data_IF_297929817402
#
_entry.id   IF_297929817402
#
_cell.length_a   1.000
_cell.length_b   1.000
_cell.length_c   1.000
_cell.angle_alpha   90.00
_cell.angle_beta   90.00
_cell.angle_gamma   90.00
#
_symmetry.space_group_name_H-M   'P 1'
#
loop_
_entity.id
_entity.type
_entity.pdbx_description
1 polymer ?
#
# COMPACT_ATOMS: atom_id res chain seq x y z
N UNK A 1 9.38 -16.30 -3.43
CA UNK A 1 8.12 -16.23 -4.65
C UNK A 1 7.00 -15.77 -4.53
N UNK A 2 6.09 -15.13 -4.83
CA UNK A 2 4.86 -14.70 -4.29
C UNK A 2 4.23 -14.46 -5.69
N UNK A 3 2.41 -15.52 -5.21
CA UNK A 3 1.74 -15.57 -6.28
C UNK A 3 0.52 -14.68 -6.01
N UNK A 4 0.40 -13.68 -7.45
CA UNK A 4 -0.87 -12.57 -7.81
C UNK A 4 -1.41 -12.42 -9.04
N UNK A 5 -2.74 -12.17 -9.26
CA UNK A 5 -3.56 -12.07 -10.82
C UNK A 5 -2.44 -12.08 -11.77
N UNK A 6 -1.71 -12.01 -12.28
CA UNK A 6 -0.63 -12.32 -13.64
C UNK A 6 0.09 -13.10 -13.29
N UNK A 7 0.79 -13.98 -12.46
CA UNK A 7 1.50 -15.46 -12.36
C UNK A 7 2.49 -15.22 -10.87
N UNK A 8 3.35 -14.93 -11.09
CA UNK A 8 4.62 -15.11 -9.65
C UNK A 8 5.26 -14.40 -10.00
N UNK A 9 5.68 -13.49 -8.88
CA UNK A 9 7.10 -12.24 -8.89
C UNK A 9 8.04 -12.90 -7.80
N UNK A 10 9.32 -13.15 -8.30
CA UNK A 10 10.29 -13.94 -7.87
C UNK A 10 10.98 -12.72 -6.91
N UNK A 11 11.11 -12.55 -5.98
CA UNK A 11 12.24 -11.72 -5.10
C UNK A 11 13.32 -12.96 -4.73
N UNK A 12 14.46 -11.85 -5.01
CA UNK A 12 15.31 -13.09 -4.97
C UNK A 12 16.59 -12.45 -3.85
N UNK A 13 16.69 -11.66 -3.82
CA UNK A 13 17.35 -10.84 -2.12
C UNK A 13 16.41 -9.84 -1.28
N UNK A 14 16.14 -9.67 0.04
CA UNK A 14 15.89 -8.44 0.69
C UNK A 14 15.64 -7.47 0.35
N UNK A 15 14.15 -6.41 -0.40
CA UNK A 15 14.35 -5.34 -1.00
C UNK A 15 15.35 -4.11 -0.39
N UNK A 16 15.81 -3.24 -0.97
CA UNK A 16 16.34 -1.89 -0.15
C UNK A 16 15.46 -0.28 -0.72
N UNK A 17 15.63 -0.45 -1.80
CA UNK A 17 14.41 0.66 -2.64
C UNK A 17 13.17 0.17 -2.87
N UNK A 18 12.00 0.35 -2.28
CA UNK A 18 10.99 -0.39 -2.86
C UNK A 18 10.36 0.99 -3.30
N UNK A 19 9.46 1.03 -4.16
CA UNK A 19 8.56 2.21 -4.38
C UNK A 19 7.04 0.96 -4.20
N UNK A 20 5.98 2.07 -4.05
CA UNK A 20 4.75 1.99 -3.73
C UNK A 20 3.80 2.30 -4.76
N UNK A 21 2.66 1.83 -5.59
CA UNK A 21 2.21 1.90 -6.32
C UNK A 21 0.76 1.87 -5.67
N UNK A 22 -0.50 3.32 -6.38
CA UNK A 22 -1.74 2.87 -6.08
C UNK A 22 -2.06 3.62 -4.70
N UNK A 23 -3.32 3.62 -4.25
CA UNK A 23 -3.73 4.61 -3.21
C UNK A 23 -3.18 3.11 -2.26
N UNK A 24 -3.11 4.42 -0.86
CA UNK A 24 -2.50 3.60 0.42
C UNK A 24 -1.09 2.89 0.62
N UNK A 25 -0.88 2.47 -0.38
CA UNK A 25 0.44 1.13 -0.15
C UNK A 25 1.66 1.22 0.17
N UNK A 26 1.70 2.41 0.09
CA UNK A 26 2.68 3.52 1.35
C UNK A 26 2.97 2.83 2.73
N UNK A 27 1.47 3.12 3.09
CA UNK A 27 0.91 3.02 4.97
C UNK A 27 1.26 1.48 5.39
N UNK A 28 1.44 0.78 4.28
CA UNK A 28 2.13 -0.96 4.81
C UNK A 28 3.53 -0.84 5.09
N UNK A 29 4.40 0.00 4.05
CA UNK A 29 5.64 -0.17 3.81
C UNK A 29 6.05 1.13 4.99
N UNK A 30 5.49 2.04 5.69
CA UNK A 30 5.71 3.07 6.49
C UNK A 30 5.81 2.08 7.79
N UNK A 31 4.32 1.21 7.95
CA UNK A 31 4.01 0.66 9.68
C UNK A 31 5.28 -0.48 9.80
N UNK A 32 5.73 -0.47 8.64
CA UNK A 32 7.38 -1.57 9.15
C UNK A 32 8.00 -0.78 8.90
N UNK A 33 8.52 0.49 8.91
CA UNK A 33 9.33 1.51 9.69
C UNK A 33 10.34 1.76 8.53
N UNK A 34 9.68 1.63 7.31
CA UNK A 34 10.59 1.50 5.73
C UNK A 34 10.33 2.58 5.52
N UNK A 35 11.04 2.94 4.63
CA UNK A 35 10.66 4.41 3.36
C UNK A 35 10.54 4.14 2.10
N UNK A 36 9.57 4.28 1.54
CA UNK A 36 9.90 3.87 0.43
C UNK A 36 10.52 5.29 -0.71
N UNK A 37 11.54 4.64 -1.59
CA UNK A 37 12.19 5.38 -2.57
C UNK A 37 11.02 6.26 -3.05
N UNK A 38 10.07 6.05 -3.86
CA UNK A 38 8.82 6.89 -4.17
C UNK A 38 7.47 5.93 -4.25
N UNK A 39 6.47 6.79 -4.30
CA UNK A 39 5.02 6.64 -3.78
C UNK A 39 4.17 7.08 -5.25
N UNK A 40 2.99 7.00 -5.12
CA UNK A 40 1.64 7.11 -6.15
C UNK A 40 1.17 8.66 -5.32
N UNK A 41 0.72 9.44 -5.92
CA UNK A 41 0.57 10.62 -5.93
C UNK A 41 -1.36 10.01 -5.42
N UNK A 42 -1.90 10.67 -4.17
CA UNK A 42 -3.63 10.21 -4.13
C UNK A 42 -4.20 10.93 -4.58
N UNK A 43 -5.06 10.46 -5.41
CA UNK A 43 -6.20 10.84 -6.05
C UNK A 43 -7.79 11.12 -5.48
N UNK A 44 -8.16 10.17 -4.73
CA UNK A 44 -9.29 10.29 -3.47
C UNK A 44 -9.01 10.49 -2.31
N UNK A 45 -9.79 11.01 -1.47
CA UNK A 45 -9.89 11.48 0.12
C UNK A 45 -9.42 12.66 0.37
N UNK A 46 -9.14 12.95 1.46
CA UNK A 46 -8.27 14.42 1.76
C UNK A 46 -6.94 14.37 1.64
N UNK A 47 -6.39 15.12 0.33
CA UNK A 47 -4.97 14.53 0.01
C UNK A 47 -4.05 16.12 0.47
N UNK A 48 -2.75 16.02 0.88
CA UNK A 48 -2.27 16.98 1.34
C UNK A 48 -1.47 17.98 -0.48
N UNK A 49 -0.70 19.00 0.21
CA UNK A 49 -0.21 19.80 -1.05
C UNK A 49 0.69 18.85 -1.65
N UNK A 50 1.02 17.83 -1.23
CA UNK A 50 1.96 17.03 -1.31
C UNK A 50 1.92 15.58 -1.71
N UNK A 51 0.35 15.81 -2.21
CA UNK A 51 -0.11 14.64 -2.94
C UNK A 51 -0.22 13.13 -2.40
N UNK A 52 -0.29 13.32 -0.44
CA UNK A 52 -0.20 12.13 -0.05
C UNK A 52 -1.69 12.54 0.97
N UNK A 53 -1.88 11.00 1.58
CA UNK A 53 -2.82 11.23 2.77
C UNK A 53 -2.56 11.97 4.04
N UNK A 54 -2.85 12.92 5.15
CA UNK A 54 -2.28 13.37 6.04
C UNK A 54 -2.07 12.44 6.77
N UNK A 55 -2.28 11.24 7.18
CA UNK A 55 -1.19 10.17 8.11
C UNK A 55 -0.48 9.82 7.53
N UNK A 56 -0.13 9.22 6.02
CA UNK A 56 0.83 9.06 5.19
C UNK A 56 2.07 10.25 5.19
N UNK A 57 1.89 11.14 4.92
CA UNK A 57 2.35 12.43 5.39
C UNK A 57 2.87 12.77 6.58
N UNK A 58 2.28 12.27 7.60
CA UNK A 58 2.53 12.91 9.16
C UNK A 58 3.75 11.23 8.78
N UNK A 59 3.72 10.39 8.63
CA UNK A 59 4.57 9.48 8.97
C UNK A 59 5.57 9.63 8.14
N UNK A 60 5.60 9.35 7.44
CA UNK A 60 6.87 10.12 6.69
C UNK A 60 8.04 11.16 7.22
N UNK A 61 6.88 11.56 7.74
CA UNK A 61 8.11 13.08 8.21
C UNK A 61 8.31 12.24 9.82
N UNK A 62 7.57 11.53 10.58
CA UNK A 62 8.11 10.65 11.70
C UNK A 62 9.39 10.20 11.29
N UNK A 63 9.41 9.38 10.41
CA UNK A 63 10.68 8.98 9.61
C UNK A 63 11.57 9.57 9.69
N UNK A 64 12.03 10.43 9.20
CA UNK A 64 12.57 11.76 8.79
C UNK A 64 12.44 12.00 7.63
N UNK A 65 11.34 12.09 6.82
CA UNK A 65 11.51 12.47 5.43
C UNK A 65 10.30 13.57 5.18
N UNK A 66 10.89 15.03 4.97
CA UNK A 66 9.52 16.06 5.26
C UNK A 66 9.35 15.86 3.73
N UNK A 67 10.01 15.96 2.42
CA UNK A 67 9.63 15.84 1.46
C UNK A 67 9.87 14.74 0.93
N UNK A 68 8.65 13.32 0.72
CA UNK A 68 8.88 12.24 -0.13
C UNK A 68 8.46 12.79 -1.73
N UNK A 69 9.17 11.54 -2.86
CA UNK A 69 9.43 11.27 -3.96
C UNK A 69 8.04 10.84 -4.19
N UNK A 70 6.99 11.98 -4.96
CA UNK A 70 5.66 11.61 -5.24
C UNK A 70 5.60 11.40 -6.58
N UNK A 71 5.08 10.32 -7.27
CA UNK A 71 4.81 9.97 -8.74
C UNK A 71 3.53 10.83 -9.06
N UNK A 72 3.33 11.91 -10.19
CA UNK A 72 2.42 12.31 -10.80
C UNK A 72 1.79 11.31 -11.96
N UNK A 73 1.16 10.24 -11.13
CA UNK A 73 1.02 8.78 -11.85
C UNK A 73 -1.24 8.73 -11.88
N UNK A 74 -1.31 9.95 -11.93
CA UNK A 74 -2.80 10.33 -11.79
C UNK A 74 -4.03 9.85 -13.27
N UNK A 75 -2.79 9.84 -13.89
CA UNK A 75 -3.54 9.67 -15.68
C UNK A 75 -2.69 8.52 -16.28
N UNK A 76 -2.20 7.90 -15.09
CA UNK A 76 -1.30 6.74 -15.64
C UNK A 76 -0.06 6.39 -15.16
N UNK A 77 0.97 5.65 -15.08
CA UNK A 77 1.93 5.28 -14.16
C UNK A 77 3.22 6.03 -14.82
N UNK A 78 4.02 7.01 -14.11
CA UNK A 78 5.18 7.51 -15.03
C UNK A 78 6.00 6.40 -15.02
N UNK A 79 6.43 5.86 -15.77
CA UNK A 79 7.24 4.84 -16.20
C UNK A 79 8.76 5.53 -15.71
N UNK A 80 9.17 6.23 -16.33
CA UNK A 80 10.48 7.29 -16.18
C UNK A 80 10.55 7.46 -14.97
N UNK A 81 9.81 8.36 -14.17
CA UNK A 81 9.77 8.71 -12.32
C UNK A 81 9.93 7.46 -11.64
N UNK A 82 9.06 6.45 -12.27
CA UNK A 82 9.55 5.07 -11.66
C UNK A 82 10.69 4.49 -11.79
N UNK A 83 11.45 4.11 -12.87
CA UNK A 83 12.56 3.60 -13.31
C UNK A 83 13.78 4.59 -12.82
N UNK A 84 13.53 5.91 -12.84
CA UNK A 84 14.60 7.00 -12.12
C UNK A 84 14.81 6.79 -10.47
N UNK A 85 13.75 6.48 -10.34
CA UNK A 85 13.79 5.98 -8.62
C UNK A 85 14.70 4.68 -8.08
N UNK A 86 15.01 3.99 -9.35
CA UNK A 86 15.31 2.73 -9.37
C UNK A 86 15.48 1.70 -8.23
N UNK A 87 14.59 1.45 -7.85
CA UNK A 87 13.66 0.38 -7.70
C UNK A 87 14.44 -1.20 -7.41
N UNK A 88 14.42 -1.66 -6.08
CA UNK A 88 14.38 -3.34 -6.05
C UNK A 88 13.43 -3.79 -6.10
N UNK A 89 12.23 -3.53 -6.27
CA UNK A 89 10.61 -4.16 -6.04
C UNK A 89 9.85 -2.99 -6.01
N UNK A 90 8.83 -3.39 -6.59
CA UNK A 90 7.42 -2.19 -6.87
C UNK A 90 6.55 -2.76 -5.86
N UNK A 91 5.71 -2.28 -5.50
CA UNK A 91 5.02 -3.26 -4.29
C UNK A 91 3.46 -2.13 -4.28
N UNK A 92 2.20 -3.11 -4.89
CA UNK A 92 1.02 -2.65 -4.97
C UNK A 92 -0.45 -3.85 -5.06
N UNK A 93 -0.35 -4.17 -3.39
CA UNK A 93 -1.12 -5.39 -3.24
C UNK A 93 -3.06 -4.83 -3.66
N UNK A 94 -2.99 -3.42 -3.12
CA UNK A 94 -4.49 -2.49 -3.44
C UNK A 94 -4.18 -1.90 -4.26
N UNK A 95 -4.49 -2.91 -5.56
CA UNK A 95 -4.52 -1.80 -7.04
C UNK A 95 -5.59 -2.08 -7.93
N UNK A 96 -5.64 -1.49 -8.71
CA UNK A 96 -6.49 -1.97 -10.07
C UNK A 96 -5.59 -2.08 -11.18
N UNK A 97 -4.24 -2.33 -11.50
CA UNK A 97 -3.13 -2.25 -12.05
C UNK A 97 -3.62 -3.50 -12.95
N UNK A 98 -3.48 -3.01 -14.57
CA UNK A 98 -3.77 -4.18 -15.56
C UNK A 98 -2.62 -4.61 -15.72
N UNK A 99 -3.04 -5.83 -16.67
CA UNK A 99 -1.49 -6.88 -16.78
C UNK A 99 -0.89 -6.09 -17.79
N UNK A 100 -1.23 -5.36 -18.66
CA UNK A 100 -0.48 -4.49 -19.35
C UNK A 100 0.66 -3.76 -18.87
N UNK A 101 0.45 -3.05 -17.61
CA UNK A 101 1.29 -2.20 -16.58
C UNK A 101 1.98 -2.69 -15.91
N UNK A 102 1.64 -4.31 -15.13
CA UNK A 102 2.54 -5.08 -14.90
C UNK A 102 3.40 -5.04 -15.20
N UNK A 103 3.35 -5.98 -16.56
CA UNK A 103 4.58 -6.47 -17.41
C UNK A 103 5.21 -5.35 -17.71
N UNK A 104 5.32 -4.11 -18.10
CA UNK A 104 5.65 -2.97 -18.17
C UNK A 104 6.79 -2.49 -16.90
N UNK A 105 5.90 -2.49 -15.82
CA UNK A 105 6.94 -2.13 -13.95
C UNK A 105 7.85 -3.53 -14.28
N UNK A 106 6.84 -4.34 -14.55
CA UNK A 106 8.17 -5.46 -14.11
C UNK A 106 9.47 -5.37 -15.76
N UNK A 107 9.46 -4.74 -16.14
CA UNK A 107 10.68 -4.23 -16.91
C UNK A 107 11.75 -3.49 -16.31
N UNK A 108 11.04 -2.68 -14.81
CA UNK A 108 11.73 -2.13 -14.21
C UNK A 108 12.31 -2.84 -12.87
N UNK A 109 11.70 -3.60 -12.35
CA UNK A 109 11.83 -4.08 -10.99
C UNK A 109 10.97 -5.23 -10.70
N UNK A 110 10.94 -6.44 -9.96
CA UNK A 110 10.01 -6.99 -9.64
C UNK A 110 8.90 -6.76 -8.91
N UNK A 111 7.36 -6.76 -9.86
CA UNK A 111 6.37 -6.29 -9.12
C UNK A 111 5.65 -6.95 -8.58
N UNK A 112 4.73 -6.53 -7.78
CA UNK A 112 4.08 -7.16 -6.88
C UNK A 112 2.39 -6.59 -7.12
N UNK A 113 1.62 -6.81 -7.66
CA UNK A 113 0.48 -6.70 -7.67
C UNK A 113 -0.75 -7.15 -6.76
N UNK A 114 -1.86 -6.88 -7.04
CA UNK A 114 -3.24 -7.63 -6.04
C UNK A 114 -3.05 -8.83 -6.20
N UNK A 115 -3.51 -9.83 -5.98
CA UNK A 115 -3.49 -11.51 -5.48
C UNK A 115 -5.18 -12.14 -6.26
N UNK A 116 -5.70 -11.76 -6.34
CA UNK A 116 -7.14 -12.12 -6.80
C UNK A 116 -7.83 -11.05 -7.70
N UNK A 117 -8.35 -10.20 -7.01
CA UNK A 117 -9.18 -9.27 -7.67
C UNK A 117 -9.12 -7.75 -7.01
N UNK A 118 -8.63 -7.24 -8.29
CA UNK A 118 -8.72 -5.48 -8.52
C UNK A 118 -9.09 -4.93 -7.34
N UNK A 119 -9.04 -4.10 -6.21
CA UNK A 119 -9.29 -3.15 -5.49
C UNK A 119 -9.81 -4.43 -4.54
N UNK A 120 -9.45 -5.66 -4.12
CA UNK A 120 -10.43 -6.38 -3.19
C UNK A 120 -9.45 -6.99 -2.21
N UNK A 121 -8.15 -6.12 -1.84
CA UNK A 121 -7.32 -6.92 -0.64
C UNK A 121 -7.80 -5.84 0.58
N UNK A 122 -7.84 -6.91 1.46
CA UNK A 122 -8.10 -6.38 2.79
C UNK A 122 -7.10 -5.66 3.06
N UNK A 123 -7.24 -4.61 4.34
CA UNK A 123 -5.59 -4.29 5.06
C UNK A 123 -5.03 -5.14 5.80
N UNK A 124 -5.50 -5.91 5.83
CA UNK A 124 -4.41 -7.45 6.52
C UNK A 124 -3.90 -7.93 5.37
N UNK A 125 -4.38 -8.24 4.31
CA UNK A 125 -4.01 -9.13 3.48
C UNK A 125 -2.64 -7.92 2.65
N UNK A 126 -2.97 -7.17 2.16
CA UNK A 126 -2.04 -6.11 2.02
C UNK A 126 -0.88 -5.53 3.08
N UNK A 127 -1.15 -5.57 3.96
CA UNK A 127 0.37 -5.66 5.39
C UNK A 127 1.03 -6.85 4.97
N UNK A 128 0.46 -7.78 5.22
CA UNK A 128 0.78 -8.90 5.08
C UNK A 128 1.65 -9.51 3.58
N UNK A 129 1.19 -8.80 2.29
CA UNK A 129 1.46 -9.19 1.60
C UNK A 129 2.65 -8.20 0.97
N UNK A 130 2.66 -7.41 1.52
CA UNK A 130 3.84 -6.10 1.71
C UNK A 130 5.05 -7.12 2.65
N UNK A 131 4.41 -7.17 3.70
CA UNK A 131 5.51 -7.17 4.34
C UNK A 131 6.13 -8.45 4.53
N UNK A 132 5.60 -9.31 3.49
CA UNK A 132 6.33 -10.90 2.95
C UNK A 132 7.19 -10.10 1.61
N UNK A 133 6.90 -9.50 0.99
CA UNK A 133 7.37 -8.91 0.14
C UNK A 133 8.62 -7.94 0.07
N UNK A 134 9.24 -7.59 1.41
CA UNK A 134 10.62 -6.71 2.11
C UNK A 134 10.80 -7.39 3.12
N UNK A 135 11.15 -8.79 2.69
CA UNK A 135 11.33 -9.85 4.06
C UNK A 135 11.25 -9.69 5.78
N UNK A 136 9.84 -8.65 6.05
CA UNK A 136 9.25 -8.94 6.99
C UNK A 136 8.13 -9.34 7.55
N UNK A 137 8.05 -10.16 7.38
CA UNK A 137 6.84 -11.45 7.37
C UNK A 137 6.48 -11.71 9.09
N UNK A 138 7.23 -11.90 10.10
CA UNK A 138 6.94 -11.78 10.79
C UNK A 138 6.35 -10.62 11.66
N UNK A 139 6.96 -9.29 11.44
CA UNK A 139 6.90 -7.74 11.86
C UNK A 139 5.39 -7.87 11.35
N UNK A 140 5.18 -8.24 10.36
CA UNK A 140 4.01 -7.60 9.09
C UNK A 140 2.88 -9.02 10.42
N UNK A 141 2.70 -10.05 10.54
CA UNK A 141 2.35 -11.09 11.23
C UNK A 141 2.04 -9.93 12.82
N UNK A 142 2.73 -9.65 13.35
CA UNK A 142 3.00 -9.24 14.52
C UNK A 142 2.23 -7.76 14.58
N UNK A 143 1.90 -6.81 12.86
CA UNK A 143 1.24 -5.69 13.15
C UNK A 143 -0.01 -5.85 13.31
N UNK A 144 -0.32 -6.70 12.11
CA UNK A 144 -1.78 -7.26 12.35
C UNK A 144 -2.70 -7.55 13.13
N UNK A 145 -1.78 -8.58 13.97
CA UNK A 145 -2.26 -8.54 15.68
C UNK A 145 -2.39 -7.52 16.61
N UNK A 146 -1.65 -6.54 16.60
CA UNK A 146 -1.67 -5.58 17.27
C UNK A 146 -2.60 -4.18 16.90
N UNK A 147 -2.72 -4.37 15.77
CA UNK A 147 -3.81 -3.65 15.05
C UNK A 147 -5.48 -4.09 15.46
N UNK A 148 -5.17 -5.74 15.50
CA UNK A 148 -6.35 -6.16 15.84
C UNK A 148 -6.98 -6.02 17.10
N UNK A 149 -5.97 -6.00 18.29
CA UNK A 149 -5.63 -5.79 19.56
C UNK A 149 -6.46 -4.34 20.01
N UNK A 150 -5.70 -3.79 18.89
CA UNK A 150 -6.18 -2.02 18.97
C UNK A 150 -8.01 -1.83 18.70
N UNK A 151 -7.78 -2.14 17.89
CA UNK A 151 -9.46 -2.23 17.74
C UNK A 151 -10.63 -3.26 18.33
N UNK A 152 -9.90 -3.99 19.14
CA UNK A 152 -10.84 -5.14 19.79
C UNK A 152 -10.85 -4.28 20.64
N UNK A 153 -10.35 -3.52 21.41
CA UNK A 153 -10.09 -3.19 22.96
C UNK A 153 -10.54 -1.46 22.65
N UNK A 154 -10.35 -1.30 21.28
CA UNK A 154 -11.47 0.09 21.61
C UNK A 154 -12.93 -0.19 21.03
N UNK A 155 -13.24 -1.22 20.96
CA UNK A 155 -14.56 -1.60 20.65
C UNK A 155 -15.58 -2.58 21.55
N UNK A 156 -14.52 -2.80 22.56
CA UNK A 156 -14.75 -3.25 24.22
C UNK A 156 -15.75 -1.82 24.69
N UNK A 157 -15.25 -0.81 24.49
CA UNK A 157 -15.38 0.54 25.15
C UNK A 157 -16.77 1.13 25.04
N UNK A 158 -17.36 0.25 24.13
CA UNK A 158 -18.94 0.89 23.67
C UNK A 158 -19.89 -0.85 23.69
N UNK A 159 -19.96 -1.46 25.00
CA UNK A 159 -20.99 -2.84 24.53
C UNK A 159 -22.14 -2.36 24.15
N UNK A 160 -22.69 -1.49 24.07
CA UNK A 160 -23.86 -1.28 23.27
C UNK A 160 -24.05 -1.44 21.92
N UNK A 161 -22.60 -1.02 21.40
CA UNK A 161 -22.12 -1.65 19.80
C UNK A 161 -22.56 -3.17 19.84
N UNK A 162 -22.64 -4.08 20.84
CA UNK A 162 -23.21 -5.64 20.39
C UNK A 162 -24.16 -6.06 20.13
N UNK A 163 -24.26 -6.93 18.96
CA UNK A 163 -25.39 -7.32 18.46
C UNK A 163 -26.33 -6.19 17.42
N UNK A 164 -25.76 -5.17 17.20
CA UNK A 164 -26.22 -4.42 16.36
C UNK A 164 -25.72 -4.03 15.01
N UNK A 165 -26.56 -4.26 13.85
CA UNK A 165 -25.90 -3.86 12.32
C UNK A 165 -26.07 -2.63 12.15
N UNK A 166 -24.56 -2.40 11.46
CA UNK A 166 -24.66 -1.06 10.60
C UNK A 166 -24.38 -1.33 9.13
N UNK A 167 -24.45 0.25 8.83
CA UNK A 167 -24.70 0.07 7.09
C UNK A 167 -23.37 1.11 6.53
N UNK A 168 -22.45 0.47 6.22
CA UNK A 168 -21.24 1.23 5.65
C UNK A 168 -21.60 1.81 4.47
N UNK A 169 -22.15 2.80 4.01
CA UNK A 169 -22.69 3.44 2.84
C UNK A 169 -21.44 4.20 1.95
N UNK A 170 -20.83 3.92 0.75
CA UNK A 170 -20.42 5.24 -0.45
C UNK A 170 -21.82 5.91 -1.02
N UNK A 171 -21.54 7.03 -0.84
CA UNK A 171 -22.90 7.74 -1.15
C UNK A 171 -22.42 8.88 -2.23
N UNK A 172 -22.59 8.74 -3.75
CA UNK A 172 -21.62 10.15 -4.41
C UNK A 172 -22.88 11.06 -4.73
N UNK A 173 -22.75 12.16 -4.52
CA UNK A 173 -23.70 13.24 -4.80
C UNK A 173 -23.68 13.41 -6.07
N UNK A 174 -23.15 12.89 -7.20
CA UNK A 174 -23.60 13.17 -8.57
C UNK A 174 -24.31 12.04 -9.39
N UNK A 175 -24.95 11.06 -8.65
CA UNK A 175 -26.29 10.16 -8.91
C UNK A 175 -27.73 11.19 -8.69
#
# INVERSE_FOLDING_TARGET
>A
VMKHAYGETIIKEKPKKIVTLNWNNADSILALGLVPVGTSKMNWGSVTSKGLLPWTEAKFKELGVDNPNVFNDLDGYDYEAIAGANPDIIIAPYSGMEEKEYKRLSEIAPTVPFKDVAWKTTWRDQLLEASEAVGMKDEGEKLVEETENFIKDNVAKYPNLSGKSAALCYIDAAD
#
